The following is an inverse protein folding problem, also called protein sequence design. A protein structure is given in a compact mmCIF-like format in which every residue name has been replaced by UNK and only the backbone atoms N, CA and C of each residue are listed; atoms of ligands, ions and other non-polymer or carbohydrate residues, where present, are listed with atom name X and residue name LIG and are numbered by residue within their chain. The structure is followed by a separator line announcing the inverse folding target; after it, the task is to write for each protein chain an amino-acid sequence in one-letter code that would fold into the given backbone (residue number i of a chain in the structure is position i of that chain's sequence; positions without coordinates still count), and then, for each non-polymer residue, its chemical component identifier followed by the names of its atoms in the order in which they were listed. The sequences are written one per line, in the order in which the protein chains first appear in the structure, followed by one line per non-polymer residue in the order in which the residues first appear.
data_IF_921037630815
#
_entry.id   IF_921037630815
#
_cell.length_a   1.000
_cell.length_b   1.000
_cell.length_c   1.000
_cell.angle_alpha   90.00
_cell.angle_beta   90.00
_cell.angle_gamma   90.00
#
_symmetry.space_group_name_H-M   'P 1'
#
loop_
_entity.id
_entity.type
_entity.pdbx_description
1 polymer ?
#
# COMPACT_ATOMS: atom_id res chain seq x y z
N UNK A 1 -66.82 -25.71 -25.20
CA UNK A 1 -66.18 -24.31 -24.68
C UNK A 1 -64.98 -23.62 -24.03
N UNK A 2 -63.97 -24.55 -24.22
CA UNK A 2 -62.93 -24.30 -23.67
C UNK A 2 -61.92 -23.52 -23.00
N UNK A 3 -62.50 -22.80 -22.07
CA UNK A 3 -61.49 -21.69 -21.85
C UNK A 3 -60.78 -22.20 -21.14
N UNK A 4 -59.62 -22.10 -21.83
CA UNK A 4 -57.95 -22.13 -21.33
C UNK A 4 -57.65 -21.48 -20.89
N UNK A 5 -57.99 -21.21 -19.19
CA UNK A 5 -57.15 -20.26 -18.38
C UNK A 5 -55.98 -20.55 -18.96
N UNK A 6 -55.18 -19.91 -19.81
CA UNK A 6 -53.73 -19.67 -19.49
C UNK A 6 -53.52 -19.03 -18.15
N UNK A 7 -53.35 -20.35 -17.12
CA UNK A 7 -52.23 -19.39 -16.01
C UNK A 7 -50.54 -18.97 -16.36
N UNK A 8 -51.15 -17.58 -16.39
CA UNK A 8 -49.32 -17.32 -16.62
C UNK A 8 -49.21 -17.34 -15.25
N UNK A 9 -48.57 -18.87 -15.73
CA UNK A 9 -47.20 -18.54 -14.18
C UNK A 9 -46.47 -17.77 -14.91
N UNK A 10 -46.71 -16.66 -14.04
CA UNK A 10 -45.49 -15.18 -13.81
C UNK A 10 -44.71 -16.20 -12.69
N UNK A 11 -43.91 -16.90 -13.24
CA UNK A 11 -42.71 -17.19 -12.38
C UNK A 11 -41.80 -15.96 -12.38
N UNK A 12 -42.20 -15.26 -11.07
CA UNK A 12 -41.27 -14.33 -10.80
C UNK A 12 -40.11 -14.74 -10.38
N UNK A 13 -39.57 -14.69 -11.59
CA UNK A 13 -37.87 -15.09 -10.98
C UNK A 13 -37.65 -13.59 -10.21
N UNK A 14 -37.61 -14.22 -8.58
CA UNK A 14 -37.39 -13.49 -8.07
C UNK A 14 -35.51 -13.66 -7.87
N UNK A 15 -34.86 -12.58 -8.81
CA UNK A 15 -33.65 -12.43 -8.91
C UNK A 15 -33.20 -11.96 -7.81
N UNK A 16 -33.23 -12.87 -6.74
CA UNK A 16 -31.99 -12.90 -5.56
C UNK A 16 -30.96 -12.07 -5.89
N UNK A 17 -30.33 -11.04 -6.45
CA UNK A 17 -29.55 -10.81 -6.24
C UNK A 17 -28.99 -10.16 -4.78
N UNK A 18 -28.23 -11.58 -4.42
CA UNK A 18 -27.34 -11.86 -3.25
C UNK A 18 -26.34 -10.68 -3.15
N UNK A 19 -26.57 -9.74 -2.45
CA UNK A 19 -25.85 -9.03 -2.71
C UNK A 19 -25.00 -9.86 -1.15
N UNK A 20 -24.20 -10.34 -1.69
CA UNK A 20 -23.64 -10.98 -0.77
C UNK A 20 -22.67 -9.86 -0.60
N UNK A 21 -22.90 -9.43 0.80
CA UNK A 21 -21.41 -8.86 1.64
C UNK A 21 -20.32 -9.96 1.45
N UNK A 22 -19.60 -8.97 0.76
CA UNK A 22 -18.06 -9.31 0.31
C UNK A 22 -17.81 -8.64 2.03
N UNK A 23 -17.97 -9.31 2.52
CA UNK A 23 -16.73 -9.41 3.62
C UNK A 23 -15.29 -9.76 2.88
N UNK A 24 -14.61 -8.43 3.09
CA UNK A 24 -13.41 -8.59 2.48
C UNK A 24 -12.72 -9.16 3.85
N UNK A 25 -12.26 -10.35 3.78
CA UNK A 25 -11.23 -10.74 4.28
C UNK A 25 -10.11 -10.56 4.19
N UNK A 26 -10.06 -9.51 5.04
CA UNK A 26 -8.44 -8.67 5.25
C UNK A 26 -7.69 -9.57 5.56
N UNK A 27 -7.05 -11.04 4.49
CA UNK A 27 -6.38 -11.78 5.05
C UNK A 27 -4.63 -10.76 5.48
N UNK A 28 -4.11 -11.05 7.07
CA UNK A 28 -3.16 -10.10 7.32
C UNK A 28 -1.67 -10.68 5.91
N UNK A 29 -1.37 -10.11 5.68
CA UNK A 29 -0.24 -9.55 4.58
C UNK A 29 0.83 -10.28 5.96
N UNK A 30 1.34 -11.28 6.58
CA UNK A 30 2.71 -11.42 7.06
C UNK A 30 3.88 -11.44 5.92
N UNK A 31 5.02 -11.00 6.65
CA UNK A 31 6.41 -10.71 6.19
C UNK A 31 6.87 -12.45 6.37
N UNK A 32 7.52 -12.91 4.87
CA UNK A 32 7.96 -14.14 4.57
C UNK A 32 9.71 -13.80 4.66
N UNK A 33 10.44 -14.70 5.14
CA UNK A 33 11.78 -14.64 5.19
C UNK A 33 12.41 -14.49 4.07
N UNK A 34 13.47 -13.80 3.86
CA UNK A 34 14.23 -13.69 2.37
C UNK A 34 13.39 -13.19 1.12
N UNK A 35 12.18 -12.95 1.31
CA UNK A 35 11.49 -12.44 0.67
C UNK A 35 10.99 -10.26 0.40
N UNK A 36 10.99 -9.58 -0.66
CA UNK A 36 10.41 -8.62 -0.70
C UNK A 36 9.04 -8.51 -1.15
N UNK A 37 8.43 -7.84 -0.29
CA UNK A 37 6.77 -8.13 -0.87
C UNK A 37 6.36 -6.11 -0.86
N UNK A 38 5.68 -5.72 -2.06
CA UNK A 38 4.97 -4.80 -2.43
C UNK A 38 4.12 -4.89 -0.90
N UNK A 39 4.19 -3.67 -0.23
CA UNK A 39 3.50 -3.10 1.12
C UNK A 39 2.10 -2.03 0.60
N UNK A 40 2.77 -1.14 -0.61
CA UNK A 40 2.27 0.09 -1.14
C UNK A 40 2.78 1.01 -1.86
N UNK A 41 2.08 1.89 -2.36
CA UNK A 41 2.45 2.60 -3.36
C UNK A 41 1.86 4.05 -3.13
N UNK A 42 2.30 5.20 -3.29
CA UNK A 42 2.24 6.36 -2.99
C UNK A 42 2.73 7.32 -3.94
N UNK A 43 1.72 8.19 -5.00
CA UNK A 43 2.14 9.15 -5.87
C UNK A 43 2.72 10.46 -4.61
N UNK A 44 3.66 11.07 -5.85
CA UNK A 44 4.78 12.44 -4.55
C UNK A 44 4.45 13.36 -5.68
N UNK A 45 4.65 14.75 -5.06
CA UNK A 45 4.26 16.40 -5.86
C UNK A 45 5.75 16.01 -6.07
N UNK A 46 5.89 17.70 -6.77
CA UNK A 46 7.00 17.75 -7.04
C UNK A 46 7.73 18.96 -5.77
N UNK A 47 6.80 19.09 -5.62
CA UNK A 47 7.20 20.58 -4.43
C UNK A 47 7.87 19.79 -2.92
N UNK A 48 8.83 20.06 -2.69
CA UNK A 48 9.28 19.57 -0.90
C UNK A 48 7.93 19.63 -0.16
N UNK A 49 7.76 18.04 -0.02
CA UNK A 49 6.79 18.17 1.07
C UNK A 49 6.68 16.84 1.51
N UNK A 50 5.94 16.34 2.06
CA UNK A 50 5.46 14.85 2.94
C UNK A 50 4.47 14.46 2.91
N UNK A 51 4.53 13.51 2.85
CA UNK A 51 2.85 12.28 2.39
C UNK A 51 3.38 11.40 3.06
N UNK A 52 2.01 10.60 3.88
CA UNK A 52 1.70 9.47 4.52
C UNK A 52 0.75 8.91 3.78
N UNK A 53 1.64 7.25 3.64
CA UNK A 53 1.13 6.13 2.89
C UNK A 53 0.34 5.32 4.12
N UNK A 54 -1.15 5.16 3.92
CA UNK A 54 -1.54 4.54 5.17
C UNK A 54 -1.42 3.10 4.40
N UNK A 55 -1.26 1.85 5.37
CA UNK A 55 -1.54 0.39 4.92
C UNK A 55 -2.57 0.33 4.82
N UNK A 56 -3.28 0.04 4.28
CA UNK A 56 -4.82 -0.75 4.13
C UNK A 56 -4.86 -2.45 4.26
N UNK A 57 -4.84 -2.50 5.71
CA UNK A 57 -4.89 -4.14 5.93
C UNK A 57 -3.78 -4.38 7.45
N UNK A 58 -3.73 -5.24 7.77
CA UNK A 58 -2.76 -5.73 8.16
C UNK A 58 -0.96 -6.60 7.62
N UNK A 59 -0.11 -5.86 8.18
CA UNK A 59 1.21 -5.98 7.21
C UNK A 59 1.97 -6.01 8.60
N UNK A 60 2.38 -7.43 8.78
CA UNK A 60 2.47 -7.75 10.02
C UNK A 60 4.35 -8.36 9.85
N UNK A 61 4.87 -8.38 11.08
CA UNK A 61 5.79 -9.70 11.00
C UNK A 61 6.92 -8.54 9.95
N UNK A 62 7.21 -7.90 9.80
CA UNK A 62 8.25 -6.80 8.96
C UNK A 62 9.23 -6.21 9.59
N UNK A 63 10.38 -6.24 9.48
CA UNK A 63 11.84 -6.23 9.87
C UNK A 63 12.64 -5.15 9.35
N UNK A 64 12.49 -5.49 7.91
CA UNK A 64 13.57 -4.33 7.04
C UNK A 64 11.93 -3.73 5.48
N UNK A 65 12.27 -2.61 5.70
CA UNK A 65 11.45 -1.90 4.04
C UNK A 65 12.79 -1.83 3.04
N UNK A 66 12.31 -1.22 2.10
CA UNK A 66 13.32 -0.52 1.11
C UNK A 66 11.85 0.05 0.20
N UNK A 67 12.39 1.11 -0.57
CA UNK A 67 11.82 2.21 -1.62
C UNK A 67 12.15 1.46 -2.89
N UNK A 68 11.06 1.76 -3.81
CA UNK A 68 11.84 2.08 -5.37
C UNK A 68 11.21 3.30 -6.41
N UNK A 69 11.65 4.17 -6.77
CA UNK A 69 10.58 5.15 -7.28
C UNK A 69 10.96 5.10 -9.01
N UNK A 70 9.68 5.62 -9.67
CA UNK A 70 9.30 5.44 -10.56
C UNK A 70 9.36 6.50 -11.34
N UNK A 71 8.81 6.91 -12.55
CA UNK A 71 8.64 8.41 -12.85
C UNK A 71 9.38 9.50 -13.19
N UNK A 72 9.66 10.31 -11.70
CA UNK A 72 11.07 11.08 -11.89
C UNK A 72 12.19 10.97 -10.35
N UNK A 73 12.90 10.96 -10.71
CA UNK A 73 14.04 11.08 -9.57
C UNK A 73 13.44 11.75 -7.98
N UNK A 74 13.68 11.43 -7.17
CA UNK A 74 13.20 11.63 -5.63
C UNK A 74 14.62 11.70 -4.95
N UNK A 75 14.35 12.80 -3.58
CA UNK A 75 15.40 12.78 -2.46
C UNK A 75 14.70 12.67 -1.27
N UNK A 76 14.78 11.65 -1.11
CA UNK A 76 14.11 11.11 0.17
C UNK A 76 14.69 11.52 1.58
N UNK A 77 14.72 12.80 2.56
CA UNK A 77 15.28 13.02 3.72
C UNK A 77 14.81 11.73 4.87
N UNK A 78 13.90 12.10 5.28
CA UNK A 78 13.87 11.11 6.37
C UNK A 78 12.16 9.72 6.54
N UNK A 79 12.07 9.11 6.93
CA UNK A 79 10.75 8.30 6.76
C UNK A 79 10.35 7.98 8.63
N UNK A 80 9.19 8.53 9.04
CA UNK A 80 8.49 7.80 10.13
C UNK A 80 7.59 6.89 9.81
N UNK A 81 8.03 5.33 10.37
CA UNK A 81 7.16 4.64 10.55
C UNK A 81 5.90 4.32 11.76
N UNK A 82 4.98 3.98 11.48
CA UNK A 82 4.26 3.94 12.48
C UNK A 82 3.81 2.74 12.74
N UNK A 83 4.07 2.05 13.59
CA UNK A 83 3.77 0.26 14.01
C UNK A 83 2.49 0.27 15.18
N UNK A 84 2.07 -0.87 14.91
CA UNK A 84 0.49 -1.52 15.31
C UNK A 84 0.79 -1.18 17.12
N UNK A 85 1.36 -0.81 17.75
CA UNK A 85 1.36 -0.85 18.51
C UNK A 85 1.24 1.12 19.23
N UNK A 86 1.45 1.54 17.98
CA UNK A 86 1.51 2.68 18.15
C UNK A 86 2.42 3.83 18.49
N UNK A 87 3.67 2.90 18.49
CA UNK A 87 5.05 3.59 18.31
C UNK A 87 5.36 4.24 16.90
N UNK A 88 5.91 5.12 16.96
CA UNK A 88 7.33 5.59 15.62
C UNK A 88 8.48 5.57 15.52
N UNK A 89 9.12 5.16 14.72
CA UNK A 89 10.21 5.02 14.07
C UNK A 89 11.05 6.18 13.29
N UNK A 90 11.81 6.96 13.67
CA UNK A 90 12.00 7.93 12.32
C UNK A 90 13.44 7.29 12.14
N UNK A 91 13.74 7.13 10.48
CA UNK A 91 14.61 6.75 9.96
C UNK A 91 15.19 8.23 9.00
N UNK A 92 16.33 8.32 9.32
CA UNK A 92 17.41 9.63 8.02
C UNK A 92 17.64 8.36 6.78
N UNK A 93 16.93 8.98 5.72
CA UNK A 93 17.39 8.41 4.55
C UNK A 93 18.33 9.09 3.87
N UNK A 94 18.60 10.04 3.45
CA UNK A 94 19.47 11.09 2.85
C UNK A 94 19.77 10.62 1.42
N UNK A 95 18.78 10.12 1.15
CA UNK A 95 19.27 9.41 -0.35
C UNK A 95 18.70 9.69 -1.93
N UNK A 96 19.06 10.12 -2.91
CA UNK A 96 18.52 10.97 -4.18
C UNK A 96 18.43 9.25 -4.73
N UNK A 97 16.96 8.64 -5.11
CA UNK A 97 16.55 7.84 -5.92
C UNK A 97 16.25 7.93 -7.29
N UNK A 98 16.95 7.54 -8.44
CA UNK A 98 16.41 7.28 -9.58
C UNK A 98 15.66 6.62 -10.39
N UNK A 99 14.94 7.17 -10.85
CA UNK A 99 13.54 6.56 -11.42
C UNK A 99 13.89 4.90 -11.97
N UNK A 100 13.30 3.72 -11.49
CA UNK A 100 13.85 2.62 -11.92
C UNK A 100 14.41 1.86 -10.77
N UNK A 101 15.16 2.73 -9.80
CA UNK A 101 15.95 2.14 -8.92
C UNK A 101 15.55 2.22 -7.49
N UNK A 102 16.01 1.46 -6.83
CA UNK A 102 16.08 1.01 -5.27
C UNK A 102 16.79 1.94 -4.32
N UNK A 103 16.13 2.20 -3.22
CA UNK A 103 17.16 2.31 -2.28
C UNK A 103 17.83 1.45 -1.68
N UNK A 104 18.35 1.47 -0.20
CA UNK A 104 18.90 0.36 0.80
C UNK A 104 17.69 0.08 1.15
N UNK A 105 18.05 -1.16 2.13
CA UNK A 105 16.89 -1.73 3.28
C UNK A 105 18.01 -0.91 4.13
N UNK A 106 16.29 -0.56 4.79
CA UNK A 106 16.43 0.07 6.23
C UNK A 106 15.75 -0.95 7.19
N UNK A 107 16.66 -1.47 8.61
CA UNK A 107 16.22 -2.32 9.31
C UNK A 107 15.06 -1.26 10.45
N UNK A 108 14.34 -2.07 10.31
CA UNK A 108 13.32 -1.56 11.84
C UNK A 108 13.97 -1.69 13.11
N UNK A 109 13.95 -0.47 14.15
CA UNK A 109 14.43 -0.92 15.41
C UNK A 109 13.49 -1.59 16.26
N UNK A 110 13.73 -2.36 16.98
CA UNK A 110 13.08 -3.61 17.86
C UNK A 110 12.90 -4.58 17.22
N UNK A 111 13.18 -5.39 15.87
CA UNK A 111 12.92 -6.25 15.30
C UNK A 111 11.33 -6.39 14.21
N UNK A 112 10.97 -7.31 14.46
CA UNK A 112 9.96 -7.34 13.75
C UNK A 112 8.91 -6.57 14.33
N UNK A 113 7.87 -6.03 13.06
CA UNK A 113 6.57 -5.27 13.56
C UNK A 113 5.59 -5.30 12.80
N UNK A 114 4.43 -4.65 13.20
CA UNK A 114 3.11 -4.47 12.31
C UNK A 114 3.32 -2.96 12.10
N UNK A 115 2.92 -2.83 10.90
CA UNK A 115 3.21 -1.22 10.18
C UNK A 115 1.77 -1.07 9.71
N UNK A 116 1.48 0.42 9.83
CA UNK A 116 -0.02 0.83 10.32
C UNK A 116 0.21 2.29 9.10
N UNK A 117 1.60 2.93 9.35
CA UNK A 117 1.90 4.05 8.34
C UNK A 117 3.31 4.27 7.97
N UNK A 118 3.28 4.94 6.42
CA UNK A 118 4.76 5.47 6.45
C UNK A 118 4.37 6.65 5.98
N UNK A 119 5.55 7.68 6.69
CA UNK A 119 5.20 9.23 6.41
C UNK A 119 6.94 9.36 5.82
N UNK A 120 6.76 9.97 4.44
CA UNK A 120 7.86 10.27 3.77
C UNK A 120 7.99 12.15 3.96
N UNK A 121 9.45 12.46 4.31
CA UNK A 121 9.75 13.86 4.15
C UNK A 121 10.90 13.96 2.72
N UNK A 122 10.26 14.36 1.50
CA UNK A 122 10.79 14.39 0.24
C UNK A 122 10.82 15.54 -0.89
N UNK A 123 12.17 15.70 -1.36
CA UNK A 123 11.94 16.50 -2.60
C UNK A 123 11.95 15.86 -3.86
N UNK A 124 11.40 16.57 -5.06
CA UNK A 124 11.46 15.67 -6.59
C UNK A 124 12.63 16.46 -6.75
N UNK A 125 13.63 15.61 -7.41
CA UNK A 125 14.79 15.93 -7.89
C UNK A 125 14.87 15.81 -9.58
N UNK A 126 15.02 16.87 -10.38
CA UNK A 126 15.31 16.84 -11.94
C UNK A 126 13.98 17.48 -12.54
N UNK A 127 14.10 17.17 -14.03
CA UNK A 127 13.73 17.79 -14.70
C UNK A 127 12.40 17.12 -15.71
N UNK A 128 12.47 16.02 -15.03
CA UNK A 128 11.05 15.00 -15.66
C UNK A 128 9.57 15.62 -15.21
N UNK A 129 8.88 15.82 -16.42
CA UNK A 129 7.76 15.61 -15.88
C UNK A 129 6.86 15.09 -15.11
N UNK A 130 5.91 15.20 -14.66
CA UNK A 130 5.26 14.21 -13.59
C UNK A 130 5.46 13.70 -12.20
N UNK A 131 4.48 13.23 -11.69
CA UNK A 131 4.95 13.17 -10.24
C UNK A 131 5.68 11.24 -10.59
N UNK A 132 6.24 11.26 -9.31
CA UNK A 132 7.43 10.33 -9.07
C UNK A 132 5.95 9.10 -8.29
N UNK A 133 6.76 7.82 -7.91
CA UNK A 133 5.62 6.63 -7.41
C UNK A 133 6.69 6.21 -6.86
N UNK A 134 6.64 6.38 -5.18
CA UNK A 134 7.00 5.71 -4.55
C UNK A 134 6.28 3.98 -4.01
N UNK A 135 7.42 3.00 -4.35
CA UNK A 135 6.75 1.95 -3.73
C UNK A 135 7.70 1.79 -2.97
N UNK A 136 7.12 0.59 -1.77
CA UNK A 136 7.20 0.03 -0.67
C UNK A 136 7.63 -1.09 -0.49
N UNK A 137 8.28 -1.88 -0.17
CA UNK A 137 8.69 -3.08 -0.28
C UNK A 137 9.18 -3.60 1.56
N UNK A 138 8.47 -4.44 2.29
CA UNK A 138 8.81 -4.73 3.33
C UNK A 138 9.40 -6.17 3.30
N UNK A 139 10.18 -6.76 3.98
CA UNK A 139 10.60 -8.04 4.24
C UNK A 139 11.16 -8.71 6.10
N UNK A 140 10.35 -9.78 6.26
CA UNK A 140 10.71 -10.81 7.18
C UNK A 140 12.15 -10.64 7.99
#
# INVERSE_FOLDING_TARGET
MNTLKRLSIFTAVLLLVAMGSFAMNVTPQKGIPGQWQLIGSIPVGRAPSHDILTLQGFYTDFQSLRMSVTGSAMHLDTIAVTFGDGTTANIEVRAEIQPGMQSRAFNLPGGRHDILSIEFWHQSVGQFPGPAVVQVFGQK
#
